data_IF_276863777003
#
_entry.id   IF_276863777003
#
_cell.length_a   1.000
_cell.length_b   1.000
_cell.length_c   1.000
_cell.angle_alpha   90.00
_cell.angle_beta   90.00
_cell.angle_gamma   90.00
#
_symmetry.space_group_name_H-M   'P 1'
#
loop_
_entity.id
_entity.type
_entity.pdbx_description
1 polymer ?
#
# COMPACT_ATOMS: atom_id res chain seq x y z
N UNK A 1 47.61 6.16 9.11
CA UNK A 1 46.95 7.80 9.46
C UNK A 1 45.86 7.41 8.82
N UNK A 2 44.64 7.09 9.44
CA UNK A 2 43.41 7.11 8.69
C UNK A 2 42.61 8.22 8.34
N UNK A 3 42.08 8.58 7.08
CA UNK A 3 41.23 10.15 6.87
C UNK A 3 39.77 9.44 7.78
N UNK A 4 38.84 10.30 8.24
CA UNK A 4 37.58 9.84 8.64
C UNK A 4 36.93 10.63 7.13
N UNK A 5 36.00 9.63 6.80
CA UNK A 5 35.45 9.87 5.57
C UNK A 5 34.20 10.94 6.27
N UNK A 6 34.42 12.20 5.88
CA UNK A 6 33.53 12.97 6.37
C UNK A 6 32.00 12.61 5.25
N UNK A 7 31.30 12.22 5.52
CA UNK A 7 29.95 12.36 4.83
C UNK A 7 29.17 13.77 4.57
N UNK A 8 29.56 14.43 3.98
CA UNK A 8 29.35 15.88 3.31
C UNK A 8 27.25 15.85 2.94
N UNK A 9 26.81 15.74 3.93
CA UNK A 9 25.56 16.33 3.64
C UNK A 9 25.67 17.52 3.17
N UNK A 10 25.40 17.68 2.06
CA UNK A 10 24.78 18.67 1.26
C UNK A 10 23.37 19.35 1.83
N UNK A 11 23.19 20.08 3.02
CA UNK A 11 21.61 20.82 3.27
C UNK A 11 21.23 21.39 1.91
N UNK A 12 20.72 21.42 0.96
CA UNK A 12 19.68 21.85 0.36
C UNK A 12 17.93 22.02 0.52
N UNK A 13 17.97 22.88 1.27
CA UNK A 13 16.41 23.50 1.37
C UNK A 13 15.64 22.81 0.24
N UNK A 14 14.28 22.28 0.51
CA UNK A 14 13.32 22.07 1.17
C UNK A 14 12.91 21.22 1.52
N UNK A 15 13.79 20.27 2.36
CA UNK A 15 12.82 18.34 2.30
C UNK A 15 11.66 18.80 3.15
N UNK A 16 10.41 18.49 2.39
CA UNK A 16 9.16 17.95 2.64
C UNK A 16 9.97 16.34 2.42
N UNK A 17 9.70 15.84 3.80
CA UNK A 17 10.38 14.13 3.96
C UNK A 17 10.03 13.59 2.84
N UNK A 18 11.06 12.80 2.32
CA UNK A 18 10.87 11.87 1.41
C UNK A 18 9.58 10.86 1.29
N UNK A 19 8.74 10.25 0.59
CA UNK A 19 7.54 9.33 1.00
C UNK A 19 7.94 7.84 1.31
N UNK A 20 7.32 7.73 2.43
CA UNK A 20 8.33 6.35 3.40
C UNK A 20 6.98 4.59 2.58
N UNK A 21 7.46 4.02 1.89
CA UNK A 21 6.31 2.84 1.46
C UNK A 21 6.90 1.66 1.99
N UNK A 22 6.00 1.20 3.24
CA UNK A 22 6.55 -0.15 3.85
C UNK A 22 5.15 -1.65 3.49
N UNK A 23 5.67 -2.83 4.25
CA UNK A 23 4.89 -3.75 4.21
C UNK A 23 4.09 -4.00 5.71
N UNK A 24 4.02 -5.56 5.98
CA UNK A 24 3.33 -5.77 7.40
C UNK A 24 2.20 -5.74 7.31
N UNK A 25 1.21 -4.37 7.63
CA UNK A 25 -0.16 -4.07 7.17
C UNK A 25 -0.39 -5.11 5.83
N UNK A 26 -1.51 -5.77 5.60
CA UNK A 26 -1.91 -6.05 4.43
C UNK A 26 -3.18 -5.40 3.92
N UNK A 27 -3.76 -4.21 4.44
CA UNK A 27 -4.72 -3.60 3.94
C UNK A 27 -3.96 -2.51 3.38
N UNK A 28 -4.01 -1.58 2.42
CA UNK A 28 -3.47 -0.60 1.84
C UNK A 28 -3.81 0.61 2.32
N UNK A 29 -2.82 1.21 2.72
CA UNK A 29 -3.65 2.48 3.59
C UNK A 29 -2.34 3.52 3.48
N UNK A 30 -3.10 5.15 3.30
CA UNK A 30 -1.90 6.36 3.64
C UNK A 30 -2.12 6.91 4.73
N UNK A 31 -1.10 6.93 5.50
CA UNK A 31 -1.12 7.53 6.74
C UNK A 31 -0.14 8.86 6.70
N UNK A 32 -0.62 10.03 7.13
CA UNK A 32 -0.07 11.21 7.53
C UNK A 32 1.05 10.90 8.64
N UNK A 33 2.26 11.62 8.34
CA UNK A 33 2.98 11.30 10.43
C UNK A 33 2.63 13.04 10.70
N UNK A 34 3.01 12.79 12.00
CA UNK A 34 2.26 13.29 12.84
C UNK A 34 3.43 14.71 12.90
N UNK A 35 2.91 15.63 12.46
CA UNK A 35 3.45 17.04 12.43
C UNK A 35 3.45 17.44 10.88
N UNK A 36 2.96 16.56 10.20
CA UNK A 36 2.53 17.07 8.77
C UNK A 36 4.14 17.09 7.63
N UNK A 37 4.74 16.27 8.38
CA UNK A 37 6.36 16.62 7.95
C UNK A 37 6.88 15.09 7.10
N UNK A 38 5.43 14.83 6.23
CA UNK A 38 5.85 13.44 5.36
C UNK A 38 4.63 13.06 5.50
N UNK A 39 4.65 11.57 4.50
CA UNK A 39 3.25 10.14 4.23
C UNK A 39 4.10 8.89 4.23
N UNK A 40 3.46 8.25 5.09
CA UNK A 40 3.55 6.76 4.98
C UNK A 40 2.60 5.80 4.32
N UNK A 41 2.76 5.60 3.67
CA UNK A 41 1.56 4.20 2.74
C UNK A 41 1.99 2.83 2.53
N UNK A 42 1.04 2.26 3.64
CA UNK A 42 1.64 0.68 3.78
C UNK A 42 0.70 -0.04 2.23
N UNK A 43 1.48 -0.56 1.57
CA UNK A 43 1.30 -1.72 0.69
C UNK A 43 0.07 -2.32 0.41
N UNK A 44 0.05 -2.73 1.63
CA UNK A 44 -0.36 -4.00 1.99
C UNK A 44 0.03 -5.30 1.14
N UNK A 45 -0.97 -6.44 0.97
CA UNK A 45 -0.81 -8.00 0.63
C UNK A 45 -1.15 -7.81 -0.90
N UNK A 46 -0.60 -8.77 -1.68
CA UNK A 46 -1.02 -8.50 -3.55
C UNK A 46 -2.50 -9.08 -3.62
N UNK A 47 -2.72 -9.82 -3.22
CA UNK A 47 -4.35 -10.46 -2.62
C UNK A 47 -4.37 -10.69 -1.59
N UNK A 48 -6.02 -10.87 -1.34
CA UNK A 48 -6.76 -11.28 0.18
C UNK A 48 -6.07 -12.19 0.80
N UNK A 49 -5.58 -12.22 2.15
CA UNK A 49 -4.92 -13.33 2.72
C UNK A 49 -5.69 -13.65 3.85
N UNK A 50 -6.39 -13.28 4.10
CA UNK A 50 -7.30 -13.40 4.84
C UNK A 50 -9.26 -12.69 5.24
N UNK A 51 -9.66 -13.78 5.66
CA UNK A 51 -11.01 -13.55 5.68
C UNK A 51 -11.44 -11.64 6.58
N UNK A 52 -10.87 -11.34 6.90
CA UNK A 52 -10.55 -9.90 7.50
C UNK A 52 -10.31 -9.06 6.10
N UNK A 53 -10.03 -9.34 5.03
CA UNK A 53 -9.62 -8.79 4.20
C UNK A 53 -10.52 -8.99 2.90
N UNK A 54 -12.34 -9.45 3.19
CA UNK A 54 -12.51 -9.81 1.83
C UNK A 54 -13.02 -8.68 1.75
N UNK A 55 -13.32 -8.65 0.06
CA UNK A 55 -13.85 -7.25 -0.45
C UNK A 55 -12.89 -6.18 -0.55
N UNK A 56 -11.41 -6.23 0.37
CA UNK A 56 -10.62 -5.22 0.49
C UNK A 56 -9.95 -5.06 -0.97
N UNK A 57 -9.96 -4.15 -1.49
CA UNK A 57 -9.44 -3.80 -3.01
C UNK A 57 -7.70 -3.75 -2.51
N UNK A 58 -7.32 -4.17 -3.75
CA UNK A 58 -5.86 -4.30 -3.50
C UNK A 58 -4.70 -3.59 -4.49
N UNK A 59 -3.56 -3.13 -4.69
CA UNK A 59 -2.59 -2.70 -5.77
C UNK A 59 -1.71 -2.93 -5.27
N UNK A 60 -0.73 -2.85 -6.94
CA UNK A 60 0.79 -2.25 -6.80
C UNK A 60 1.21 -0.51 -7.16
N UNK A 61 1.65 0.05 -6.59
CA UNK A 61 2.49 1.18 -6.83
C UNK A 61 3.29 1.52 -7.56
N UNK A 62 3.10 1.73 -8.50
CA UNK A 62 4.36 2.45 -9.35
C UNK A 62 5.22 3.87 -8.70
N UNK A 63 6.33 4.13 -8.73
CA UNK A 63 6.70 5.38 -8.14
C UNK A 63 7.70 5.54 -9.52
N UNK A 64 8.21 6.65 -9.73
CA UNK A 64 8.87 8.06 -9.83
C UNK A 64 10.47 8.07 -9.78
N UNK A 65 11.30 7.73 -10.37
CA UNK A 65 12.25 7.50 -9.61
C UNK A 65 13.42 9.14 -9.59
N UNK A 66 12.97 9.82 -10.68
CA UNK A 66 12.80 11.29 -11.36
C UNK A 66 12.48 11.84 -10.60
N UNK A 67 11.19 11.41 -9.82
CA UNK A 67 10.26 12.72 -8.96
C UNK A 67 10.33 12.14 -7.57
N UNK A 68 12.06 11.42 -6.95
CA UNK A 68 11.64 11.54 -6.23
C UNK A 68 11.43 10.34 -5.38
N UNK A 69 11.13 9.40 -5.87
CA UNK A 69 9.93 8.02 -5.54
C UNK A 69 8.93 8.45 -5.58
N UNK A 70 8.26 9.64 -5.81
CA UNK A 70 6.70 9.81 -6.05
C UNK A 70 6.07 9.22 -6.62
N UNK A 71 4.87 8.93 -6.02
CA UNK A 71 3.72 8.19 -6.56
C UNK A 71 3.31 7.87 -7.81
N UNK A 72 3.46 7.47 -8.92
CA UNK A 72 2.94 8.00 -10.26
C UNK A 72 1.89 7.53 -10.82
N UNK A 73 1.54 5.68 -10.40
CA UNK A 73 0.23 5.21 -10.54
C UNK A 73 -0.27 4.26 -9.50
N UNK A 74 -1.22 3.75 -9.37
CA UNK A 74 -1.69 2.78 -8.84
C UNK A 74 -2.62 2.07 -9.65
N UNK A 75 -1.83 0.40 -9.90
CA UNK A 75 -2.32 -0.57 -10.36
C UNK A 75 -3.50 -1.74 -9.69
N UNK A 76 -4.54 -1.62 -10.04
CA UNK A 76 -5.55 -2.45 -9.36
C UNK A 76 -5.10 -3.70 -9.50
N UNK A 77 -5.40 -4.38 -8.27
CA UNK A 77 -4.77 -6.18 -8.39
C UNK A 77 -6.40 -6.79 -8.72
N UNK A 78 -6.23 -7.80 -8.76
CA UNK A 78 -7.67 -8.75 -9.22
C UNK A 78 -6.84 -10.01 -9.24
N UNK A 79 -5.65 -10.34 -8.22
CA UNK A 79 -5.43 -11.67 -8.53
C UNK A 79 -5.58 -12.03 -7.21
N UNK A 80 -5.32 -13.90 -7.24
CA UNK A 80 -5.74 -14.25 -5.97
C UNK A 80 -6.48 -15.02 -5.37
N UNK A 81 -7.12 -15.73 -4.33
CA UNK A 81 -7.97 -16.32 -3.86
C UNK A 81 -8.85 -15.01 -3.34
N UNK A 82 -10.08 -15.41 -3.27
CA UNK A 82 -11.27 -13.75 -3.06
C UNK A 82 -12.05 -14.94 -1.95
N UNK A 83 -11.97 -13.58 -0.76
CA UNK A 83 -12.79 -13.88 0.63
C UNK A 83 -14.29 -13.14 0.28
N UNK A 84 -15.02 -13.96 0.88
CA UNK A 84 -16.45 -13.34 0.84
C UNK A 84 -17.13 -13.60 2.43
N UNK A 85 -17.86 -12.48 2.77
CA UNK A 85 -18.47 -12.86 4.00
C UNK A 85 -20.08 -12.80 3.56
N UNK A 86 -20.85 -13.70 4.37
CA UNK A 86 -22.04 -13.41 4.18
C UNK A 86 -22.93 -13.20 5.47
N UNK A 87 -23.82 -12.66 6.51
CA UNK A 87 -24.42 -12.51 7.68
C UNK A 87 -25.84 -13.28 7.85
N UNK A 88 -26.29 -13.89 6.88
CA UNK A 88 -27.38 -14.56 6.88
C UNK A 88 -27.66 -15.67 5.68
N UNK A 89 -29.29 -15.88 5.78
CA UNK A 89 -29.26 -16.73 4.52
C UNK A 89 -29.61 -16.05 3.13
N UNK A 90 -29.95 -14.59 3.15
CA UNK A 90 -30.14 -13.77 2.34
C UNK A 90 -28.92 -13.59 1.50
N UNK A 91 -28.23 -13.39 2.30
CA UNK A 91 -26.35 -13.10 1.17
C UNK A 91 -26.15 -14.19 0.61
N UNK A 92 -26.49 -15.33 0.60
CA UNK A 92 -26.09 -16.87 0.27
C UNK A 92 -26.19 -16.61 -1.49
N UNK A 93 -27.66 -15.64 -1.81
CA UNK A 93 -27.33 -16.02 -3.17
C UNK A 93 -26.97 -15.07 -3.79
N UNK A 94 -27.03 -14.18 -3.55
CA UNK A 94 -25.42 -13.07 -4.55
C UNK A 94 -24.32 -13.57 -3.78
N UNK A 95 -24.14 -14.31 -2.65
CA UNK A 95 -22.25 -14.53 -2.37
C UNK A 95 -22.06 -15.67 -3.60
N UNK A 96 -23.13 -16.60 -4.11
CA UNK A 96 -23.05 -17.59 -5.40
C UNK A 96 -23.02 -17.21 -6.52
N UNK A 97 -23.75 -15.85 -6.43
CA UNK A 97 -23.72 -15.10 -7.72
C UNK A 97 -22.43 -14.66 -8.11
N UNK A 98 -21.49 -14.40 -7.06
CA UNK A 98 -20.28 -13.77 -7.30
C UNK A 98 -19.65 -14.40 -7.29
N UNK A 99 -19.55 -15.81 -6.54
CA UNK A 99 -18.30 -16.73 -6.71
C UNK A 99 -18.34 -17.27 -7.84
N UNK A 100 -19.45 -17.74 -8.71
CA UNK A 100 -20.20 -17.97 -10.07
C UNK A 100 -18.88 -16.70 -10.96
N UNK A 101 -18.98 -16.08 -10.96
CA UNK A 101 -19.02 -14.66 -12.00
C UNK A 101 -17.16 -14.62 -11.74
N UNK A 102 -16.86 -14.82 -10.63
CA UNK A 102 -14.91 -14.25 -10.63
C UNK A 102 -14.37 -15.94 -11.08
#
# INVERSE_FOLDING_TARGET
>A
KTLPLRLLFQEEATSTAAPIYAGHFHKPQDLQVRGGRGSLTYLGSPYQISLAEAGQAKRLIVLDREQGYARFEDVPLDVGPRFHRAFGAADLDELRARVRAA
#
